data_IF_721689658529
#
_entry.id   IF_721689658529
#
_cell.length_a   1.000
_cell.length_b   1.000
_cell.length_c   1.000
_cell.angle_alpha   90.00
_cell.angle_beta   90.00
_cell.angle_gamma   90.00
#
_symmetry.space_group_name_H-M   'P 1'
#
loop_
_entity.id
_entity.type
_entity.pdbx_description
1 polymer ?
#
# COMPACT_ATOMS: atom_id res chain seq x y z
N UNK A 1 1.00 25.46 -15.33
CA UNK A 1 -0.18 24.54 -15.91
C UNK A 1 -0.49 25.50 -17.31
N UNK A 2 -0.13 25.21 -18.31
CA UNK A 2 -0.42 25.91 -19.78
C UNK A 2 -1.91 26.03 -19.52
N UNK A 3 -2.48 27.38 -19.49
CA UNK A 3 -3.64 27.78 -19.79
C UNK A 3 -3.72 28.14 -21.28
N UNK A 4 -4.65 26.70 -21.57
CA UNK A 4 -5.34 26.77 -22.98
C UNK A 4 -5.67 28.45 -23.67
N UNK A 5 -5.06 28.48 -24.46
CA UNK A 5 -5.52 30.24 -25.15
C UNK A 5 -6.64 29.71 -25.75
N UNK A 6 -7.76 30.03 -25.61
CA UNK A 6 -8.98 29.58 -26.97
C UNK A 6 -8.88 30.78 -27.54
N UNK A 7 -9.02 30.88 -29.01
CA UNK A 7 -9.52 32.18 -29.88
C UNK A 7 -10.72 33.13 -29.27
N UNK A 8 -10.63 33.74 -29.45
CA UNK A 8 -11.86 34.84 -28.81
C UNK A 8 -13.30 34.57 -29.43
N UNK A 9 -13.18 33.99 -30.55
CA UNK A 9 -14.95 33.85 -30.62
C UNK A 9 -15.44 31.97 -30.61
N UNK A 10 -14.27 31.43 -29.37
CA UNK A 10 -14.68 30.20 -28.83
C UNK A 10 -15.92 30.20 -27.99
N UNK A 11 -17.04 29.70 -28.75
CA UNK A 11 -18.38 29.49 -27.61
C UNK A 11 -18.09 28.12 -26.67
N UNK A 12 -18.10 28.38 -25.78
CA UNK A 12 -18.18 27.56 -24.58
C UNK A 12 -19.17 27.04 -24.18
N UNK A 13 -19.88 26.09 -24.34
CA UNK A 13 -21.25 25.66 -24.16
C UNK A 13 -21.23 24.96 -22.63
N UNK A 14 -22.04 25.08 -21.85
CA UNK A 14 -22.07 24.23 -20.20
C UNK A 14 -22.06 23.26 -20.57
N UNK A 15 -21.75 22.44 -19.39
CA UNK A 15 -22.35 20.98 -19.57
C UNK A 15 -23.89 20.19 -20.00
N UNK A 16 -25.12 20.68 -19.04
CA UNK A 16 -25.89 20.53 -19.30
C UNK A 16 -26.20 20.51 -21.28
N UNK A 17 -25.78 21.65 -21.74
CA UNK A 17 -25.72 21.52 -23.65
C UNK A 17 -25.44 20.60 -24.21
N UNK A 18 -23.76 20.23 -23.14
CA UNK A 18 -22.97 18.93 -23.94
C UNK A 18 -24.31 17.75 -23.63
N UNK A 19 -24.48 17.63 -22.70
CA UNK A 19 -25.27 16.59 -22.72
C UNK A 19 -26.40 16.15 -23.64
N UNK A 20 -27.12 17.63 -23.62
CA UNK A 20 -28.42 17.67 -25.01
C UNK A 20 -27.76 17.55 -26.11
N UNK A 21 -26.62 17.96 -26.47
CA UNK A 21 -25.46 17.97 -27.83
C UNK A 21 -25.85 15.75 -28.43
N UNK A 22 -25.39 15.54 -26.86
CA UNK A 22 -24.79 13.99 -27.15
C UNK A 22 -26.31 12.98 -27.52
N UNK A 23 -27.33 13.40 -26.44
CA UNK A 23 -28.88 13.08 -26.49
C UNK A 23 -29.02 13.22 -28.15
N UNK A 24 -28.97 14.18 -28.32
CA UNK A 24 -29.82 14.97 -30.06
C UNK A 24 -29.02 14.19 -30.92
N UNK A 25 -27.24 14.10 -30.86
CA UNK A 25 -26.72 13.93 -31.91
C UNK A 25 -26.92 12.34 -32.48
N UNK A 26 -26.80 12.29 -34.16
CA UNK A 26 -26.79 10.95 -34.45
C UNK A 26 -25.52 10.73 -35.47
N UNK A 27 -24.46 10.79 -34.14
CA UNK A 27 -22.88 10.15 -34.82
C UNK A 27 -22.51 8.81 -33.80
N UNK A 28 -21.91 8.23 -34.82
CA UNK A 28 -22.08 6.45 -33.60
C UNK A 28 -21.68 6.59 -32.13
N UNK A 29 -20.58 8.21 -31.87
CA UNK A 29 -19.74 7.48 -31.01
C UNK A 29 -20.69 8.51 -29.48
N UNK A 30 -21.95 9.00 -29.74
CA UNK A 30 -22.87 9.73 -29.25
C UNK A 30 -23.62 8.64 -29.32
N UNK A 31 -23.89 7.82 -29.56
CA UNK A 31 -25.43 7.11 -29.94
C UNK A 31 -25.11 6.06 -29.34
N UNK A 32 -23.84 5.44 -28.83
CA UNK A 32 -23.23 4.82 -27.66
C UNK A 32 -23.28 5.69 -26.05
N UNK A 33 -23.33 6.69 -26.14
CA UNK A 33 -23.26 7.50 -24.74
C UNK A 33 -24.53 7.23 -24.31
N UNK A 34 -25.75 7.89 -25.26
CA UNK A 34 -26.85 7.97 -25.24
C UNK A 34 -27.65 6.60 -24.80
N UNK A 35 -27.03 5.25 -25.49
CA UNK A 35 -27.75 3.74 -25.31
C UNK A 35 -27.37 3.71 -23.81
N UNK A 36 -26.13 3.77 -23.54
CA UNK A 36 -25.32 3.35 -21.67
C UNK A 36 -25.88 4.18 -21.34
N UNK A 37 -26.74 5.34 -21.29
CA UNK A 37 -27.37 6.20 -19.99
C UNK A 37 -28.47 5.29 -20.25
N UNK A 38 -29.29 5.48 -21.13
CA UNK A 38 -30.68 5.59 -20.97
C UNK A 38 -31.11 3.81 -20.43
N UNK A 39 -29.66 2.83 -20.92
CA UNK A 39 -30.24 1.30 -20.90
C UNK A 39 -29.81 0.97 -19.30
N UNK A 40 -28.27 1.54 -18.99
CA UNK A 40 -27.57 1.14 -17.48
C UNK A 40 -27.65 1.97 -16.44
N UNK A 41 -27.08 2.95 -17.10
CA UNK A 41 -27.25 4.23 -15.65
C UNK A 41 -28.24 4.78 -15.38
N UNK A 42 -29.48 5.34 -16.06
CA UNK A 42 -30.69 6.10 -15.54
C UNK A 42 -31.88 5.06 -14.89
N UNK A 43 -31.40 3.80 -15.37
CA UNK A 43 -32.62 3.16 -15.51
C UNK A 43 -31.89 2.21 -13.45
N UNK A 44 -30.47 1.95 -13.47
CA UNK A 44 -29.96 1.89 -12.20
C UNK A 44 -30.11 2.67 -11.09
N UNK A 45 -29.70 4.05 -11.22
CA UNK A 45 -30.06 5.60 -10.07
C UNK A 45 -31.62 5.33 -10.09
N UNK A 46 -32.31 5.28 -11.08
CA UNK A 46 -34.08 4.90 -10.59
C UNK A 46 -34.13 3.99 -9.76
N UNK A 47 -33.60 2.71 -9.47
CA UNK A 47 -33.46 1.21 -8.96
C UNK A 47 -33.07 1.55 -7.43
N UNK A 48 -32.00 1.60 -7.43
CA UNK A 48 -31.03 1.97 -6.44
C UNK A 48 -30.58 3.24 -5.73
N UNK A 49 -30.59 4.41 -6.56
CA UNK A 49 -30.03 5.56 -6.18
C UNK A 49 -28.98 6.37 -6.67
N UNK A 50 -28.48 5.23 -6.82
CA UNK A 50 -27.15 5.90 -7.13
C UNK A 50 -26.77 5.00 -8.42
N UNK A 51 -25.76 5.20 -9.50
CA UNK A 51 -24.78 4.58 -10.25
C UNK A 51 -23.45 4.67 -10.14
N UNK A 52 -22.84 2.97 -9.91
CA UNK A 52 -20.97 2.98 -9.79
C UNK A 52 -20.89 2.47 -10.76
N UNK A 53 -19.87 2.36 -11.69
CA UNK A 53 -18.94 2.01 -12.04
C UNK A 53 -18.05 1.00 -11.58
N UNK A 54 -18.60 0.36 -10.41
CA UNK A 54 -17.57 -1.04 -10.03
C UNK A 54 -17.09 -1.68 -10.59
N UNK A 55 -15.82 -1.31 -11.13
CA UNK A 55 -14.48 -1.78 -11.66
C UNK A 55 -14.82 -3.37 -10.89
N UNK A 56 -15.92 -4.47 -11.93
CA UNK A 56 -16.27 -5.78 -11.36
C UNK A 56 -15.31 -6.24 -10.46
N UNK A 57 -14.54 -6.22 -9.32
CA UNK A 57 -13.80 -6.80 -8.64
C UNK A 57 -14.88 -7.87 -8.63
N UNK A 58 -14.70 -8.86 -9.22
CA UNK A 58 -15.44 -10.19 -8.97
C UNK A 58 -14.85 -10.48 -7.38
N UNK A 59 -15.38 -10.55 -6.39
CA UNK A 59 -16.21 -10.92 -5.26
C UNK A 59 -15.64 -12.08 -5.32
N UNK A 60 -14.94 -12.91 -6.13
CA UNK A 60 -15.25 -14.46 -6.00
C UNK A 60 -15.83 -15.01 -4.98
N UNK A 61 -17.07 -15.50 -5.04
CA UNK A 61 -17.52 -15.98 -4.20
C UNK A 61 -16.57 -16.91 -3.14
N UNK A 62 -16.34 -16.60 -2.25
CA UNK A 62 -15.53 -17.23 -1.32
C UNK A 62 -16.44 -19.38 -1.32
N UNK A 63 -15.77 -19.93 -2.00
CA UNK A 63 -16.23 -21.50 -1.67
C UNK A 63 -15.38 -21.80 -1.11
N UNK A 64 -16.03 -22.93 -0.07
CA UNK A 64 -15.60 -23.95 0.89
C UNK A 64 -13.83 -24.44 0.00
N UNK A 65 -13.66 -24.59 -0.97
CA UNK A 65 -12.68 -25.21 -1.81
C UNK A 65 -11.41 -23.95 -2.03
N UNK A 66 -12.25 -22.64 -2.60
CA UNK A 66 -11.52 -21.75 -2.28
C UNK A 66 -10.81 -21.02 -1.41
N UNK A 67 -11.67 -21.49 0.05
CA UNK A 67 -11.40 -20.94 1.31
C UNK A 67 -10.11 -21.82 2.02
N UNK A 68 -10.30 -23.11 1.62
CA UNK A 68 -9.58 -24.29 1.88
C UNK A 68 -7.94 -23.90 1.31
N UNK A 69 -8.21 -23.58 0.20
CA UNK A 69 -6.51 -23.36 -0.67
C UNK A 69 -6.14 -21.70 0.21
N UNK A 70 -6.75 -20.72 -0.12
CA UNK A 70 -6.55 -19.75 1.06
C UNK A 70 -5.72 -20.42 2.22
N UNK A 71 -6.30 -20.81 2.93
CA UNK A 71 -5.87 -21.78 4.47
C UNK A 71 -4.57 -22.39 4.17
N UNK A 72 -4.00 -22.75 3.37
CA UNK A 72 -3.21 -23.98 2.81
C UNK A 72 -2.27 -23.24 2.48
N UNK A 73 -2.28 -21.96 1.81
CA UNK A 73 -1.48 -20.71 1.40
C UNK A 73 -1.08 -19.63 2.31
N UNK A 74 -2.02 -19.54 3.39
CA UNK A 74 -1.30 -19.36 4.48
C UNK A 74 -0.22 -19.74 5.65
N UNK A 75 -0.91 -21.10 5.65
CA UNK A 75 0.02 -21.83 6.61
C UNK A 75 1.46 -22.38 5.84
N UNK A 76 1.65 -22.56 4.69
CA UNK A 76 2.72 -22.49 4.04
C UNK A 76 3.34 -21.15 4.25
N UNK A 77 3.26 -19.69 4.24
CA UNK A 77 3.28 -17.99 4.37
C UNK A 77 4.03 -18.15 5.75
N UNK A 78 3.04 -18.78 6.58
CA UNK A 78 3.65 -18.49 8.32
C UNK A 78 4.42 -19.53 8.21
N UNK A 79 4.97 -20.52 7.64
CA UNK A 79 5.91 -21.51 8.26
C UNK A 79 7.04 -20.83 7.28
N UNK A 80 7.13 -20.42 6.65
CA UNK A 80 8.35 -20.12 5.98
C UNK A 80 8.61 -18.91 6.62
N UNK A 81 7.79 -18.56 6.84
CA UNK A 81 7.83 -17.12 7.78
C UNK A 81 8.78 -17.34 9.69
N UNK A 82 8.81 -18.26 10.02
CA UNK A 82 8.88 -18.58 11.29
C UNK A 82 10.51 -19.36 11.01
N UNK A 83 10.72 -19.88 9.45
CA UNK A 83 12.18 -20.27 9.11
C UNK A 83 13.15 -19.25 9.38
N UNK A 84 12.72 -18.06 8.93
CA UNK A 84 12.96 -16.77 8.85
C UNK A 84 13.81 -16.78 9.91
N UNK A 85 14.80 -15.63 10.26
CA UNK A 85 15.69 -14.97 11.02
C UNK A 85 15.19 -13.43 11.41
N UNK A 86 15.92 -13.52 12.76
CA UNK A 86 14.80 -12.09 13.23
C UNK A 86 15.09 -11.09 12.20
N UNK A 87 15.75 -10.36 11.75
CA UNK A 87 16.57 -9.50 10.90
C UNK A 87 15.71 -9.52 9.87
N UNK A 88 15.67 -10.68 8.92
CA UNK A 88 14.82 -10.98 7.69
C UNK A 88 13.05 -10.71 8.27
N UNK A 89 12.66 -11.51 9.38
CA UNK A 89 11.39 -10.75 9.49
C UNK A 89 11.18 -9.25 9.86
N UNK A 90 12.00 -8.92 10.68
CA UNK A 90 11.82 -7.58 10.72
C UNK A 90 12.26 -6.70 9.08
N UNK A 91 12.49 -7.30 8.18
CA UNK A 91 12.69 -6.54 6.95
C UNK A 91 11.32 -6.87 6.04
N UNK A 92 10.63 -7.64 6.21
CA UNK A 92 9.59 -8.09 6.02
C UNK A 92 8.59 -7.44 6.72
N UNK A 93 8.14 -7.23 8.17
CA UNK A 93 7.47 -6.00 8.88
C UNK A 93 7.36 -4.38 8.16
N UNK A 94 8.87 -4.09 7.65
CA UNK A 94 9.47 -3.01 7.62
C UNK A 94 8.89 -2.86 5.94
N UNK A 95 8.67 -3.57 5.03
CA UNK A 95 8.35 -3.84 3.93
C UNK A 95 6.78 -3.49 3.80
N UNK A 96 6.01 -4.53 4.67
CA UNK A 96 4.82 -4.61 4.40
C UNK A 96 4.02 -3.02 5.20
N UNK A 97 4.43 -2.67 6.09
CA UNK A 97 4.27 -1.53 6.53
C UNK A 97 4.28 -0.32 6.03
N UNK A 98 5.02 -0.23 5.44
CA UNK A 98 5.54 0.90 4.32
C UNK A 98 4.42 0.72 3.10
N UNK A 99 4.13 -0.23 2.29
CA UNK A 99 2.74 -0.42 2.21
C UNK A 99 1.67 -0.09 2.12
N UNK A 100 0.95 -1.08 3.49
CA UNK A 100 -0.41 -0.88 3.90
C UNK A 100 -0.41 -0.38 5.39
N UNK A 101 0.59 0.24 6.05
CA UNK A 101 0.49 1.00 6.88
C UNK A 101 0.35 -0.26 8.69
N UNK A 102 0.66 -0.85 8.89
CA UNK A 102 0.22 -1.98 9.19
C UNK A 102 1.28 -2.88 9.17
N UNK A 103 1.72 -3.30 10.40
CA UNK A 103 2.55 -4.21 11.04
C UNK A 103 2.35 -6.04 11.42
N UNK A 104 2.85 -6.94 10.40
CA UNK A 104 2.94 -8.00 10.29
C UNK A 104 3.32 -8.78 12.01
N UNK A 105 4.29 -8.06 12.35
CA UNK A 105 4.99 -8.81 13.53
C UNK A 105 3.99 -8.56 14.64
N UNK A 106 2.95 -7.47 14.99
CA UNK A 106 2.31 -7.06 15.61
C UNK A 106 1.16 -8.13 15.56
N UNK A 107 0.17 -8.22 14.22
CA UNK A 107 -0.45 -9.03 14.27
C UNK A 107 -0.09 -9.99 14.41
N UNK A 108 0.80 -10.90 14.54
CA UNK A 108 1.59 -12.16 14.90
C UNK A 108 1.91 -12.08 16.18
N UNK A 109 1.17 -11.41 16.94
CA UNK A 109 1.47 -10.67 18.85
C UNK A 109 3.49 -10.91 19.17
N UNK A 110 4.58 -10.48 17.91
CA UNK A 110 5.50 -10.24 18.26
C UNK A 110 5.86 -9.17 18.09
N UNK A 111 6.39 -8.97 19.82
CA UNK A 111 6.79 -7.89 19.97
C UNK A 111 8.56 -7.73 20.53
N UNK A 112 9.43 -6.89 19.93
CA UNK A 112 10.67 -6.68 20.33
C UNK A 112 11.36 -5.34 21.63
N UNK A 113 10.33 -4.85 21.80
CA UNK A 113 10.34 -3.76 22.71
C UNK A 113 11.24 -3.88 23.93
N UNK A 114 11.33 -5.22 24.70
CA UNK A 114 12.31 -5.76 25.58
C UNK A 114 13.77 -6.42 25.39
N UNK A 115 13.45 -6.79 23.33
CA UNK A 115 15.01 -7.38 23.37
C UNK A 115 16.10 -6.61 22.94
N UNK A 116 17.41 -6.94 23.94
CA UNK A 116 18.50 -6.21 23.61
C UNK A 116 19.40 -7.10 22.97
N UNK A 117 19.92 -6.72 22.39
CA UNK A 117 21.13 -6.81 20.92
C UNK A 117 22.63 -6.38 21.28
N UNK A 118 23.83 -6.74 21.20
CA UNK A 118 25.18 -6.35 21.10
C UNK A 118 24.93 -5.73 19.94
N UNK A 119 26.14 -4.67 19.70
CA UNK A 119 26.35 -4.54 18.40
C UNK A 119 27.19 -5.22 17.47
N UNK A 120 27.71 -6.57 17.90
CA UNK A 120 28.71 -8.04 17.51
C UNK A 120 27.63 -8.60 16.94
N UNK A 121 26.69 -9.04 18.32
CA UNK A 121 25.63 -9.79 17.99
C UNK A 121 24.58 -9.78 16.78
N UNK A 122 24.19 -8.33 16.47
CA UNK A 122 23.36 -7.66 15.23
C UNK A 122 24.62 -7.53 13.90
N UNK A 123 25.74 -7.75 14.25
CA UNK A 123 26.75 -7.89 13.22
C UNK A 123 26.94 -9.48 12.28
N UNK A 124 26.95 -9.64 13.63
CA UNK A 124 26.50 -11.57 12.88
C UNK A 124 25.29 -12.04 12.19
N UNK A 125 23.97 -11.30 12.55
CA UNK A 125 23.12 -11.39 12.29
C UNK A 125 22.65 -10.86 10.49
N UNK A 126 23.96 -9.86 10.65
CA UNK A 126 23.79 -8.84 9.66
C UNK A 126 24.37 -8.93 8.27
N UNK A 127 25.19 -9.96 8.79
CA UNK A 127 26.74 -10.00 8.04
C UNK A 127 27.46 -8.77 8.21
N UNK A 128 27.78 -8.27 9.07
CA UNK A 128 28.12 -6.85 8.99
C UNK A 128 29.64 -7.59 9.93
N UNK A 129 30.66 -6.71 10.42
CA UNK A 129 31.07 -6.71 11.56
C UNK A 129 30.76 -6.08 12.95
N UNK A 130 30.95 -6.37 14.39
CA UNK A 130 30.21 -5.46 15.13
C UNK A 130 30.82 -3.74 15.00
N UNK A 131 32.20 -3.41 14.15
CA UNK A 131 32.68 -2.21 14.56
C UNK A 131 32.05 -1.54 13.51
N UNK A 132 31.64 -2.40 12.30
CA UNK A 132 30.69 -1.80 11.08
C UNK A 132 29.55 -1.45 11.66
N UNK A 133 28.72 -2.16 12.45
CA UNK A 133 27.31 -1.59 13.06
C UNK A 133 27.82 -0.66 14.05
N UNK A 134 28.75 -1.10 15.23
CA UNK A 134 28.91 0.19 15.82
C UNK A 134 28.92 1.87 15.36
N UNK A 135 29.76 2.15 13.83
CA UNK A 135 29.92 3.28 13.59
C UNK A 135 28.51 3.66 12.77
N UNK A 136 27.67 2.64 12.39
CA UNK A 136 25.70 2.55 11.57
C UNK A 136 25.32 3.32 12.89
N UNK A 137 25.13 2.70 13.86
CA UNK A 137 24.28 3.39 15.11
C UNK A 137 25.04 4.89 15.72
N UNK A 138 26.25 5.27 15.46
CA UNK A 138 27.05 6.20 16.10
C UNK A 138 25.92 7.59 14.70
N UNK A 139 25.97 6.77 13.51
CA UNK A 139 25.71 7.61 13.02
C UNK A 139 24.34 7.89 12.81
N UNK A 140 23.60 7.19 12.97
CA UNK A 140 21.58 7.57 13.27
C UNK A 140 21.72 7.71 14.82
N UNK A 141 22.94 8.37 15.84
CA UNK A 141 22.72 8.88 16.60
C UNK A 141 22.08 8.43 18.13
N UNK A 142 22.26 6.60 17.87
CA UNK A 142 21.43 5.63 19.04
C UNK A 142 22.47 5.49 19.69
N UNK A 143 23.95 5.62 19.60
CA UNK A 143 25.13 4.88 20.25
C UNK A 143 26.48 6.68 20.58
N UNK A 144 27.17 6.83 21.06
CA UNK A 144 28.62 7.27 20.71
C UNK A 144 29.35 7.07 21.75
N UNK A 145 30.90 7.21 21.19
CA UNK A 145 31.98 6.64 21.56
C UNK A 145 32.64 8.00 22.33
N UNK A 146 32.67 7.45 24.00
CA UNK A 146 32.96 7.75 25.27
C UNK A 146 34.64 8.32 25.31
N UNK A 147 35.15 9.53 25.99
CA UNK A 147 36.46 9.29 25.68
C UNK A 147 37.78 8.63 26.47
N UNK A 148 36.73 7.87 27.16
CA UNK A 148 37.62 6.28 27.04
C UNK A 148 37.57 5.23 26.00
N UNK A 149 36.83 5.80 25.07
CA UNK A 149 37.01 4.76 23.94
C UNK A 149 35.86 3.46 24.35
N UNK A 150 34.89 3.81 25.48
CA UNK A 150 33.90 3.04 25.24
C UNK A 150 32.37 3.02 25.08
N UNK A 151 31.76 2.38 23.67
CA UNK A 151 30.48 2.48 23.18
C UNK A 151 29.01 2.64 24.46
N UNK A 152 28.57 3.78 24.33
CA UNK A 152 27.44 3.81 25.11
C UNK A 152 26.23 4.29 24.11
N UNK A 153 24.55 4.01 24.53
CA UNK A 153 23.66 4.28 23.79
C UNK A 153 23.10 5.59 24.28
N UNK A 154 22.53 6.25 23.61
CA UNK A 154 21.79 7.29 23.99
C UNK A 154 20.73 7.30 24.38
N UNK A 155 19.26 7.82 24.58
CA UNK A 155 18.30 7.90 25.37
C UNK A 155 17.26 7.12 23.95
N UNK A 156 17.44 7.43 22.72
CA UNK A 156 16.74 6.61 22.18
C UNK A 156 17.75 5.60 21.33
N UNK A 157 19.07 5.08 21.76
CA UNK A 157 19.39 3.51 21.58
C UNK A 157 19.00 2.90 22.62
N UNK A 158 18.12 3.52 23.62
CA UNK A 158 17.64 2.55 24.76
C UNK A 158 16.51 1.85 24.68
#
# INVERSE_FOLDING_TARGET
MDTLKLDPQTRIIPEPDVWRLIIKSRIPEAEKIEEWIFEEVLPEIRKTGSYSIEKKIETEKLTPQKSLEIVEVGIQILTKFRELNLIEQIELDTLHKNQTDESLLKKLGKNFENSYFLPTELGKMTGMSGAEINLILEKKGFQFRDENGIWRPTSSGK
#
